data_IF_950348573815
#
_entry.id   IF_950348573815
#
_cell.length_a   1.000
_cell.length_b   1.000
_cell.length_c   1.000
_cell.angle_alpha   90.00
_cell.angle_beta   90.00
_cell.angle_gamma   90.00
#
_symmetry.space_group_name_H-M   'P 1'
#
loop_
_entity.id
_entity.type
_entity.pdbx_description
1 polymer ?
#
# COMPACT_ATOMS: atom_id res chain seq x y z
N UNK A 1 -7.96 -12.05 -11.28
CA UNK A 1 -6.06 -12.44 -11.21
C UNK A 1 -5.81 -10.72 -10.40
N UNK A 2 -5.15 -11.07 -9.54
CA UNK A 2 -4.48 -9.56 -8.66
C UNK A 2 -3.78 -10.11 -7.74
N UNK A 3 -3.55 -11.65 -7.97
CA UNK A 3 -2.22 -11.87 -6.93
C UNK A 3 -0.59 -12.45 -7.05
N UNK A 4 -0.66 -11.86 -8.77
CA UNK A 4 0.73 -12.81 -8.78
C UNK A 4 2.01 -11.34 -9.10
N UNK A 5 1.46 -10.28 -7.92
CA UNK A 5 2.33 -9.38 -8.38
C UNK A 5 2.45 -8.52 -7.06
N UNK A 6 1.67 -9.21 -5.68
CA UNK A 6 2.24 -8.58 -4.31
C UNK A 6 3.39 -8.55 -4.28
N UNK A 7 4.46 -7.27 -4.29
CA UNK A 7 5.48 -7.93 -3.85
C UNK A 7 5.39 -7.40 -2.25
N UNK A 8 6.33 -8.57 -1.30
CA UNK A 8 6.50 -9.06 -0.24
C UNK A 8 7.64 -7.56 0.21
N UNK A 9 6.65 -7.16 1.33
CA UNK A 9 7.73 -5.82 1.51
C UNK A 9 8.62 -6.42 2.27
N UNK A 10 8.74 -7.10 3.22
CA UNK A 10 9.65 -7.52 4.17
C UNK A 10 10.70 -8.03 3.26
N UNK A 11 10.57 -8.89 2.11
CA UNK A 11 11.64 -9.57 1.74
C UNK A 11 11.88 -8.49 0.88
N UNK A 12 11.94 -7.34 0.50
CA UNK A 12 11.90 -6.52 -0.83
C UNK A 12 12.89 -5.82 0.15
N UNK A 13 12.73 -5.19 1.32
CA UNK A 13 13.24 -3.98 2.53
C UNK A 13 14.31 -4.82 2.77
N UNK A 14 14.76 -6.53 3.39
CA UNK A 14 15.81 -6.71 3.47
C UNK A 14 16.37 -7.45 2.54
N UNK A 15 16.31 -7.32 1.58
CA UNK A 15 17.06 -7.15 0.01
C UNK A 15 17.99 -6.45 -0.51
N UNK A 16 17.35 -5.14 -0.46
CA UNK A 16 17.68 -3.76 0.17
C UNK A 16 18.90 -3.39 0.52
N UNK A 17 18.51 -4.29 2.32
CA UNK A 17 19.39 -3.76 3.19
C UNK A 17 20.47 -4.66 3.33
N UNK A 18 20.69 -5.88 2.33
CA UNK A 18 21.48 -6.92 2.22
C UNK A 18 22.95 -5.99 0.88
N UNK A 19 22.11 -5.14 0.09
CA UNK A 19 22.79 -4.80 -1.41
C UNK A 19 23.06 -3.31 -0.74
N UNK A 20 22.60 -2.65 0.04
CA UNK A 20 23.10 -1.26 0.95
C UNK A 20 24.62 -1.76 1.46
N UNK A 21 25.07 -2.93 2.42
CA UNK A 21 26.26 -3.53 2.62
C UNK A 21 26.99 -3.63 1.64
N UNK A 22 26.92 -4.14 0.32
CA UNK A 22 27.80 -4.69 -0.43
C UNK A 22 28.30 -3.35 -0.68
N UNK A 23 27.67 -2.07 -1.35
CA UNK A 23 27.90 -1.22 -2.34
C UNK A 23 28.49 -0.36 -1.16
N UNK A 24 28.85 -0.56 0.43
CA UNK A 24 29.72 0.97 0.71
C UNK A 24 28.71 1.86 1.39
N UNK A 25 29.10 3.06 2.26
CA UNK A 25 27.91 3.82 2.34
C UNK A 25 27.49 5.08 0.99
N UNK A 26 27.66 4.57 0.12
CA UNK A 26 26.61 5.16 -1.43
C UNK A 26 25.85 4.51 -1.49
N UNK A 27 26.01 2.75 -1.52
CA UNK A 27 25.24 2.25 -1.85
C UNK A 27 23.96 2.36 -0.28
N UNK A 28 24.33 2.59 0.36
CA UNK A 28 23.59 2.38 1.74
C UNK A 28 22.73 3.74 1.63
N UNK A 29 23.00 4.98 1.74
CA UNK A 29 22.06 6.09 0.89
C UNK A 29 20.83 5.88 0.01
N UNK A 30 21.69 5.20 -1.03
CA UNK A 30 20.60 4.63 -2.12
C UNK A 30 19.38 3.87 -1.79
N UNK A 31 19.73 2.64 -1.56
CA UNK A 31 19.30 1.51 -0.98
C UNK A 31 18.18 1.41 -0.11
N UNK A 32 18.91 2.67 1.42
CA UNK A 32 17.90 2.80 2.00
C UNK A 32 16.68 3.84 1.41
N UNK A 33 17.14 4.90 0.43
CA UNK A 33 15.79 5.65 0.00
C UNK A 33 14.87 4.96 -0.94
N UNK A 34 15.52 4.19 -1.53
CA UNK A 34 14.36 3.25 -2.38
C UNK A 34 13.71 2.29 -1.20
N UNK A 35 13.98 1.58 0.06
CA UNK A 35 13.53 1.18 0.51
C UNK A 35 12.22 2.20 1.30
N UNK A 36 12.47 3.10 1.47
CA UNK A 36 11.82 4.34 2.26
C UNK A 36 10.57 4.73 1.70
N UNK A 37 11.04 4.60 -0.09
CA UNK A 37 9.99 5.28 -0.56
C UNK A 37 8.87 4.01 -1.11
N UNK A 38 9.06 2.41 -1.20
CA UNK A 38 8.59 1.60 -1.08
C UNK A 38 7.70 1.30 0.16
N UNK A 39 8.05 1.85 1.08
CA UNK A 39 7.18 1.98 2.76
C UNK A 39 6.53 2.55 2.35
N UNK A 40 6.54 4.27 2.38
CA UNK A 40 5.37 5.06 2.19
C UNK A 40 4.63 4.23 1.06
N UNK A 41 4.54 3.88 -0.21
CA UNK A 41 3.67 3.35 -1.19
C UNK A 41 2.88 2.32 -0.56
N UNK A 42 3.35 1.22 0.73
CA UNK A 42 3.00 0.49 1.04
C UNK A 42 1.86 1.16 1.88
N UNK A 43 2.43 2.30 2.91
CA UNK A 43 1.16 3.31 3.63
C UNK A 43 0.00 3.59 2.94
N UNK A 44 0.26 4.52 1.88
CA UNK A 44 -0.76 4.97 0.59
C UNK A 44 -1.78 3.99 -0.14
N UNK A 45 -0.84 2.56 -0.42
CA UNK A 45 -2.07 1.95 -0.75
C UNK A 45 -3.02 1.66 0.42
N UNK A 46 -2.28 1.14 1.76
CA UNK A 46 -2.96 0.79 2.42
C UNK A 46 -4.36 2.13 2.94
N UNK A 47 -3.70 2.90 2.55
CA UNK A 47 -5.08 4.37 3.65
C UNK A 47 -6.36 4.12 1.78
N UNK A 48 -5.67 3.82 0.62
CA UNK A 48 -6.43 3.49 -0.70
C UNK A 48 -7.58 2.78 -0.03
N UNK A 49 -7.17 1.62 0.62
CA UNK A 49 -7.88 0.44 0.46
C UNK A 49 -9.25 1.18 1.66
N UNK A 50 -8.66 1.63 2.60
CA UNK A 50 -9.61 1.74 3.70
C UNK A 50 -10.18 3.27 3.21
N UNK A 51 -9.92 3.96 2.35
CA UNK A 51 -10.78 5.07 2.01
C UNK A 51 -11.70 4.33 0.55
N UNK A 52 -11.50 2.98 0.30
CA UNK A 52 -12.30 2.58 -1.05
C UNK A 52 -13.47 1.92 -0.28
N UNK A 53 -13.05 1.63 0.45
CA UNK A 53 -14.09 0.41 2.07
C UNK A 53 -15.03 1.47 2.34
N UNK A 54 -14.42 2.36 2.98
CA UNK A 54 -15.27 3.48 3.40
C UNK A 54 -15.99 3.79 2.57
N UNK A 55 -16.23 4.33 1.03
CA UNK A 55 -16.62 4.63 -0.07
C UNK A 55 -17.75 3.70 -0.26
N UNK A 56 -17.30 2.44 -0.29
CA UNK A 56 -18.34 1.93 -0.77
C UNK A 56 -19.36 1.36 0.32
N UNK A 57 -19.26 1.55 1.59
CA UNK A 57 -20.11 2.12 3.12
C UNK A 57 -20.94 2.64 2.53
N UNK A 58 -20.33 3.69 2.35
CA UNK A 58 -21.62 5.15 1.79
C UNK A 58 -22.57 4.94 1.32
N UNK A 59 -21.88 4.44 -0.57
CA UNK A 59 -22.69 4.10 -1.70
C UNK A 59 -23.66 3.20 -1.12
N UNK A 60 -23.37 2.06 -0.65
CA UNK A 60 -24.15 0.96 -0.06
C UNK A 60 -25.79 1.96 0.82
N UNK A 61 -25.03 2.43 1.78
CA UNK A 61 -25.96 2.80 2.51
C UNK A 61 -26.85 4.00 2.00
N UNK A 62 -26.28 4.90 1.05
CA UNK A 62 -27.13 5.53 -0.13
C UNK A 62 -28.01 4.81 -0.60
N UNK A 63 -28.13 3.60 -1.82
CA UNK A 63 -28.82 2.55 -1.95
C UNK A 63 -30.08 2.06 -1.12
N UNK A 64 -30.00 1.92 -0.32
CA UNK A 64 -30.70 1.65 1.10
C UNK A 64 -31.80 2.90 1.53
N UNK A 65 -30.86 3.46 1.21
CA UNK A 65 -32.02 5.12 1.59
C UNK A 65 -32.62 5.44 0.25
N UNK A 66 -32.12 5.01 -0.08
CA UNK A 66 -33.18 5.19 -1.85
C UNK A 66 -34.18 3.99 -2.25
N UNK A 67 -34.06 3.28 -1.15
CA UNK A 67 -34.62 1.81 -1.66
C UNK A 67 -36.19 1.90 -0.56
N UNK A 68 -35.78 3.11 0.42
CA UNK A 68 -37.02 3.11 1.21
C UNK A 68 -37.28 4.60 1.11
N UNK A 69 -38.31 4.75 -0.19
CA UNK A 69 -39.39 6.19 0.24
C UNK A 69 -40.59 4.91 0.01
N UNK A 70 -40.93 5.26 1.20
CA UNK A 70 -42.22 4.93 1.49
C UNK A 70 -42.77 4.06 2.83
N UNK A 71 -43.22 4.75 3.43
CA UNK A 71 -44.28 4.85 4.80
C UNK A 71 -44.79 5.51 4.89
#
# INVERSE_FOLDING_TARGET
MASENQIDLCIALRKFHELALEDGDLGYEYWYGVGQLLKRAASMQTEIDALSRELEICRARQRESFRSPEK
#
